data_IF_366071252367
#
_entry.id   IF_366071252367
#
_cell.length_a   1.000
_cell.length_b   1.000
_cell.length_c   1.000
_cell.angle_alpha   90.00
_cell.angle_beta   90.00
_cell.angle_gamma   90.00
#
_symmetry.space_group_name_H-M   'P 1'
#
loop_
_entity.id
_entity.type
_entity.pdbx_description
1 polymer ?
#
# COMPACT_ATOMS: atom_id res chain seq x y z
N UNK A 1 -11.79 10.93 -4.93
CA UNK A 1 -11.09 10.04 -4.21
C UNK A 1 -9.27 10.47 -4.00
N UNK A 2 -8.59 11.32 -4.52
CA UNK A 2 -7.64 11.52 -3.62
C UNK A 2 -7.59 11.76 -2.62
N UNK A 3 -8.12 12.60 -2.05
CA UNK A 3 -8.65 12.77 -0.68
C UNK A 3 -9.37 11.65 0.31
N UNK A 4 -9.99 10.67 0.01
CA UNK A 4 -10.34 9.55 0.64
C UNK A 4 -9.11 8.26 0.77
N UNK A 5 -8.35 8.68 -0.78
CA UNK A 5 -6.92 7.62 -0.21
C UNK A 5 -5.91 8.40 0.76
N UNK A 6 -5.59 9.77 0.77
CA UNK A 6 -4.98 9.94 1.83
C UNK A 6 -5.52 9.37 3.43
N UNK A 7 -6.80 9.52 3.58
CA UNK A 7 -7.49 9.43 4.78
C UNK A 7 -6.90 8.03 4.90
N UNK A 8 -7.92 7.20 4.31
CA UNK A 8 -7.65 5.42 4.30
C UNK A 8 -6.06 5.56 4.60
N UNK A 9 -5.40 5.92 4.04
CA UNK A 9 -3.47 5.50 4.20
C UNK A 9 -3.05 5.97 5.45
N UNK A 10 -3.47 7.32 6.16
CA UNK A 10 -3.39 7.86 7.37
C UNK A 10 -4.05 6.82 8.35
N UNK A 11 -4.84 6.67 7.97
CA UNK A 11 -5.78 5.36 9.16
C UNK A 11 -4.74 4.20 9.02
N UNK A 12 -4.67 3.20 8.06
CA UNK A 12 -4.25 1.92 8.05
C UNK A 12 -2.58 2.06 8.37
N UNK A 13 -2.03 3.38 8.21
CA UNK A 13 -0.60 3.38 9.02
C UNK A 13 -0.76 3.67 10.21
N UNK A 14 -1.83 4.24 10.67
CA UNK A 14 -1.47 4.55 12.30
C UNK A 14 -2.12 3.09 12.40
N UNK A 15 -3.02 2.67 12.37
CA UNK A 15 -3.65 0.99 12.87
C UNK A 15 -2.27 0.43 12.88
N UNK A 16 -1.69 0.02 11.56
CA UNK A 16 -0.65 -0.77 11.32
C UNK A 16 0.88 -0.23 12.57
N UNK A 17 1.24 1.17 12.43
CA UNK A 17 2.34 1.49 13.78
C UNK A 17 1.39 0.73 15.03
N UNK A 18 0.10 0.86 15.09
CA UNK A 18 0.02 0.38 16.57
C UNK A 18 -0.16 -1.14 16.92
N UNK A 19 -0.84 -1.42 15.98
CA UNK A 19 -0.93 -3.06 16.15
C UNK A 19 -0.20 -4.28 15.50
N UNK A 20 0.12 -3.77 14.75
CA UNK A 20 1.62 -4.31 13.38
C UNK A 20 0.39 -5.92 12.48
N UNK A 21 -0.49 -4.91 12.41
CA UNK A 21 -1.75 -5.91 12.04
C UNK A 21 -2.92 -5.63 11.53
N UNK A 22 -2.75 -5.27 10.13
CA UNK A 22 -4.51 -4.83 9.25
C UNK A 22 -5.26 -6.02 9.18
N UNK A 23 -6.39 -5.66 10.12
CA UNK A 23 -7.99 -6.76 9.59
C UNK A 23 -8.03 -6.87 8.24
N UNK A 24 -8.82 -7.82 8.39
CA UNK A 24 -9.41 -8.50 7.01
C UNK A 24 -10.45 -7.30 6.92
N UNK A 25 -11.19 -7.30 8.03
CA UNK A 25 -12.53 -6.42 8.44
C UNK A 25 -12.32 -4.85 7.02
N UNK A 26 -11.08 -4.69 7.82
CA UNK A 26 -10.84 -2.77 7.64
C UNK A 26 -10.26 -3.07 6.51
N UNK A 27 -9.30 -3.83 5.28
CA UNK A 27 -9.64 -3.53 4.18
C UNK A 27 -10.60 -4.17 3.24
N UNK A 28 -11.43 -4.99 3.55
CA UNK A 28 -13.05 -5.53 3.50
C UNK A 28 -13.88 -3.86 3.18
N UNK A 29 -13.89 -2.98 4.47
CA UNK A 29 -14.68 -2.20 4.92
C UNK A 29 -14.18 -0.59 3.27
N UNK A 30 -12.74 -1.01 3.54
CA UNK A 30 -11.74 0.29 2.58
C UNK A 30 -11.87 -0.23 1.41
N UNK A 31 -11.80 -1.25 0.79
CA UNK A 31 -12.19 -2.11 -0.76
C UNK A 31 -13.84 -1.71 -1.18
N UNK A 32 -14.70 -2.20 -0.04
CA UNK A 32 -16.50 -1.25 -0.23
C UNK A 32 -16.27 0.10 -0.31
N UNK A 33 -16.07 0.87 0.64
CA UNK A 33 -15.52 2.52 0.62
C UNK A 33 -15.19 2.97 -0.84
N UNK A 34 -14.13 2.68 -1.36
CA UNK A 34 -13.36 2.75 -2.42
C UNK A 34 -14.30 2.37 -3.96
N UNK A 35 -14.70 1.24 -4.01
CA UNK A 35 -15.44 0.94 -4.92
C UNK A 35 -17.12 1.85 -4.75
N UNK A 36 -17.72 1.95 -3.38
CA UNK A 36 -18.56 2.70 -4.19
C UNK A 36 -18.88 4.37 -4.10
N UNK A 37 -17.47 4.73 -4.17
CA UNK A 37 -16.59 6.41 -4.23
C UNK A 37 -16.51 5.91 -5.99
N UNK A 38 -15.95 5.07 -6.57
CA UNK A 38 -15.62 4.85 -7.72
C UNK A 38 -16.68 5.16 -8.16
N UNK A 39 -17.85 4.38 -7.96
CA UNK A 39 -19.40 4.26 -8.51
C UNK A 39 -19.46 5.14 -8.50
N UNK A 40 -19.87 6.55 -8.01
CA UNK A 40 -20.11 7.72 -7.70
C UNK A 40 -19.36 8.49 -8.08
N UNK A 41 -17.88 8.69 -8.38
CA UNK A 41 -16.87 9.34 -8.78
C UNK A 41 -17.06 9.27 -10.03
N UNK A 42 -17.37 8.03 -10.96
CA UNK A 42 -17.37 7.51 -12.50
C UNK A 42 -16.00 7.43 -12.64
N UNK A 43 -15.11 7.33 -11.94
CA UNK A 43 -13.29 6.72 -12.07
C UNK A 43 -13.35 5.67 -12.24
N UNK A 44 -12.34 5.71 -13.44
CA UNK A 44 -11.80 4.36 -13.48
C UNK A 44 -11.07 3.30 -12.40
N UNK A 45 -11.64 1.90 -12.81
CA UNK A 45 -10.70 0.68 -12.04
C UNK A 45 -9.80 0.32 -12.99
N UNK A 46 -8.54 -0.60 -12.23
CA UNK A 46 -7.58 -0.84 -12.16
C UNK A 46 -7.18 -2.44 -12.14
N UNK A 47 -8.24 -3.68 -12.67
CA UNK A 47 -8.33 -4.89 -11.81
C UNK A 47 -7.05 -5.37 -12.50
N UNK A 48 -6.46 -5.12 -14.05
CA UNK A 48 -5.35 -6.15 -14.17
C UNK A 48 -4.18 -5.52 -13.21
N UNK A 49 -4.36 -4.73 -13.08
CA UNK A 49 -2.67 -4.29 -11.99
C UNK A 49 -3.01 -5.21 -10.13
N UNK A 50 -4.15 -5.22 -10.13
CA UNK A 50 -3.99 -6.02 -9.17
C UNK A 50 -4.47 -7.49 -9.35
N UNK A 51 -4.67 -7.98 -10.68
CA UNK A 51 -4.87 -9.14 -10.96
C UNK A 51 -3.27 -9.86 -10.58
N UNK A 52 -2.68 -8.61 -11.47
CA UNK A 52 -0.76 -8.95 -11.35
C UNK A 52 -0.26 -8.92 -9.93
N UNK A 53 -0.43 -8.41 -9.07
CA UNK A 53 0.18 -7.96 -8.24
C UNK A 53 -0.30 -9.66 -7.24
N UNK A 54 -1.72 -10.13 -7.22
CA UNK A 54 -1.65 -11.57 -6.90
C UNK A 54 -1.42 -12.67 -7.63
N UNK A 55 -1.64 -13.09 -8.97
CA UNK A 55 -0.37 -13.64 -9.48
C UNK A 55 1.22 -13.44 -8.88
N UNK A 56 1.94 -12.51 -8.82
CA UNK A 56 3.22 -12.53 -8.04
C UNK A 56 3.05 -12.91 -6.73
N UNK A 57 2.09 -12.67 -6.22
CA UNK A 57 2.24 -12.86 -4.36
C UNK A 57 2.85 -14.18 -4.02
N UNK A 58 2.67 -15.26 -4.53
CA UNK A 58 3.45 -16.40 -4.16
C UNK A 58 4.82 -16.27 -4.10
N UNK A 59 5.86 -15.39 -5.60
CA UNK A 59 6.96 -14.77 -5.35
C UNK A 59 7.02 -13.45 -3.94
N UNK A 60 6.16 -12.93 -3.69
CA UNK A 60 6.44 -11.87 -2.25
C UNK A 60 6.59 -12.19 -1.43
N UNK A 61 5.70 -13.75 -1.17
CA UNK A 61 5.49 -13.95 0.19
C UNK A 61 6.74 -14.81 0.74
N UNK A 62 7.81 -15.47 -0.68
CA UNK A 62 8.91 -15.75 -0.31
C UNK A 62 9.55 -15.47 0.11
N UNK A 63 9.95 -14.05 -0.17
CA UNK A 63 10.42 -12.69 0.55
C UNK A 63 10.05 -12.24 1.59
N UNK A 64 9.37 -13.11 2.23
CA UNK A 64 8.72 -12.53 4.23
C UNK A 64 8.16 -11.82 3.96
N UNK A 65 7.26 -10.88 2.99
CA UNK A 65 6.49 -9.61 2.84
C UNK A 65 5.24 -9.98 3.60
N UNK A 66 4.56 -9.56 4.24
CA UNK A 66 3.67 -9.90 5.41
C UNK A 66 2.23 -9.67 4.15
N UNK A 67 1.15 -11.26 3.92
CA UNK A 67 0.32 -11.33 3.55
C UNK A 67 -0.81 -10.06 3.40
N UNK A 68 -0.80 -9.30 4.74
CA UNK A 68 -1.57 -8.45 5.02
C UNK A 68 -0.82 -7.28 4.25
N UNK A 69 0.10 -6.72 3.65
CA UNK A 69 0.56 -5.90 3.19
C UNK A 69 0.29 -6.00 1.37
N UNK A 70 0.63 -7.57 0.93
CA UNK A 70 -0.07 -7.80 -0.37
C UNK A 70 -1.46 -7.20 -1.07
N UNK A 71 -1.96 -7.37 0.42
CA UNK A 71 -3.83 -7.10 0.24
C UNK A 71 -3.74 -5.53 0.37
N UNK A 72 -3.37 -5.39 1.06
CA UNK A 72 -3.05 -3.58 1.37
C UNK A 72 -2.96 -2.79 -0.31
N UNK A 73 -1.60 -3.71 -0.74
CA UNK A 73 -1.03 -3.07 -2.24
C UNK A 73 -2.27 -3.59 -3.74
N UNK A 74 -2.95 -4.89 -3.12
CA UNK A 74 -3.88 -5.19 -3.99
C UNK A 74 -4.86 -3.97 -3.94
N UNK A 75 -5.64 -3.87 -3.22
CA UNK A 75 -6.38 -3.09 -3.34
C UNK A 75 -6.35 -1.83 -3.13
N UNK A 76 -5.62 -0.97 -3.46
CA UNK A 76 -4.84 0.40 -3.56
C UNK A 76 -4.42 0.00 -4.85
N UNK A 77 -3.71 -0.68 -5.60
CA UNK A 77 -3.71 -0.90 -6.77
C UNK A 77 -4.92 -1.29 -7.73
N UNK A 78 -5.65 -1.89 -7.13
CA UNK A 78 -6.77 -1.34 -7.69
C UNK A 78 -7.49 -0.16 -8.30
N UNK A 79 -7.54 0.54 -7.37
CA UNK A 79 -8.67 1.95 -7.62
C UNK A 79 -7.23 3.18 -8.07
N UNK A 80 -5.94 3.05 -7.92
CA UNK A 80 -5.09 4.00 -7.64
C UNK A 80 -4.07 3.64 -9.03
N UNK A 81 -3.65 2.55 -9.11
CA UNK A 81 -2.39 2.31 -10.19
C UNK A 81 -2.74 1.33 -11.11
N UNK A 82 -2.56 2.61 -12.55
CA UNK A 82 -2.54 1.82 -13.85
C UNK A 82 -1.78 0.92 -14.19
N UNK A 83 -2.03 0.06 -15.16
CA UNK A 83 -0.53 -0.87 -15.62
C UNK A 83 -0.19 0.18 -16.48
N UNK A 84 0.57 0.64 -16.43
CA UNK A 84 2.01 1.28 -16.89
C UNK A 84 3.63 1.60 -16.37
N UNK A 85 4.43 1.29 -17.28
CA UNK A 85 5.51 1.29 -16.81
C UNK A 85 5.70 2.35 -16.20
N UNK A 86 5.87 3.88 -16.60
CA UNK A 86 6.32 5.04 -15.48
C UNK A 86 5.44 4.43 -14.58
N UNK A 87 4.56 4.50 -14.25
CA UNK A 87 3.86 4.21 -12.80
C UNK A 87 4.22 3.50 -12.06
N UNK A 88 4.92 1.85 -12.93
CA UNK A 88 5.34 0.99 -11.90
C UNK A 88 6.79 1.30 -11.69
N UNK A 89 7.75 2.33 -12.31
CA UNK A 89 9.10 2.78 -12.25
C UNK A 89 8.57 3.89 -10.86
N UNK A 90 7.75 4.72 -11.25
CA UNK A 90 7.64 5.88 -9.97
C UNK A 90 7.29 4.73 -8.38
N UNK A 91 6.28 3.87 -8.37
CA UNK A 91 5.87 2.93 -7.41
C UNK A 91 7.52 3.00 -6.66
N UNK A 92 7.90 1.82 -7.51
CA UNK A 92 9.22 1.74 -7.44
C UNK A 92 10.14 1.99 -6.49
N UNK A 93 10.59 3.94 -7.20
CA UNK A 93 11.32 4.96 -6.86
C UNK A 93 10.53 5.11 -5.77
N UNK A 94 9.51 5.72 -5.53
CA UNK A 94 9.41 5.82 -4.22
C UNK A 94 9.00 5.11 -3.26
N UNK A 95 8.22 3.77 -3.28
CA UNK A 95 8.66 2.76 -2.37
C UNK A 95 9.59 2.57 -1.88
N UNK A 96 11.06 2.78 -2.49
CA UNK A 96 12.43 2.50 -2.23
C UNK A 96 12.83 3.55 -1.08
N UNK A 97 12.41 5.13 -1.67
CA UNK A 97 12.79 6.02 -0.61
C UNK A 97 12.21 5.97 0.52
N UNK A 98 10.74 5.96 0.54
CA UNK A 98 10.33 6.05 1.88
C UNK A 98 10.38 4.82 2.72
N UNK A 99 10.80 3.82 2.77
CA UNK A 99 11.56 2.50 2.63
C UNK A 99 12.69 2.66 3.35
N UNK A 100 13.57 3.33 2.44
CA UNK A 100 14.82 3.92 3.23
C UNK A 100 14.67 4.86 4.25
N UNK A 101 13.77 5.87 4.21
CA UNK A 101 13.63 6.97 4.87
C UNK A 101 12.99 5.87 6.44
N UNK A 102 12.14 4.94 6.33
CA UNK A 102 11.49 4.33 7.41
C UNK A 102 12.92 3.51 7.89
N UNK A 103 13.95 3.07 7.38
CA UNK A 103 14.71 2.47 8.27
C UNK A 103 15.65 3.02 8.89
N UNK A 104 16.20 4.26 8.17
CA UNK A 104 16.72 5.16 8.67
C UNK A 104 16.20 5.67 10.06
N UNK A 105 14.61 5.98 10.03
CA UNK A 105 14.12 6.46 11.45
C UNK A 105 14.44 5.20 12.12
N UNK A 106 14.36 4.10 11.88
CA UNK A 106 14.38 3.12 12.83
C UNK A 106 15.60 2.94 13.96
N UNK A 107 16.68 2.70 12.37
CA UNK A 107 18.05 2.97 12.78
C UNK A 107 18.46 4.08 14.14
N UNK A 108 17.99 5.41 14.04
CA UNK A 108 18.05 5.68 14.69
C UNK A 108 17.29 5.86 15.87
N UNK A 109 16.34 5.32 16.00
CA UNK A 109 15.66 5.05 16.99
C UNK A 109 16.17 3.74 18.12
N UNK A 110 15.82 2.38 17.63
CA UNK A 110 16.71 1.71 18.27
C UNK A 110 17.91 0.76 17.84
N UNK A 111 18.83 1.79 17.46
CA UNK A 111 20.05 1.08 17.28
C UNK A 111 20.26 -0.07 16.37
N UNK A 112 19.82 -0.85 15.82
CA UNK A 112 19.50 -2.01 15.44
C UNK A 112 18.76 -2.38 14.49
N UNK A 113 18.48 -2.88 13.25
CA UNK A 113 18.02 -3.46 12.26
C UNK A 113 17.14 -4.32 12.31
N UNK A 114 17.27 -5.10 13.66
CA UNK A 114 16.45 -6.46 14.09
C UNK A 114 15.21 -6.54 14.22
N UNK A 115 14.80 -4.82 13.98
CA UNK A 115 13.27 -4.70 14.30
C UNK A 115 12.33 -4.87 12.93
N UNK A 116 11.44 -5.38 13.14
CA UNK A 116 9.43 -5.40 11.80
C UNK A 116 9.79 -4.19 11.76
N UNK A 117 9.75 -3.57 10.21
CA UNK A 117 9.70 -2.26 9.61
C UNK A 117 8.10 -1.96 9.01
N UNK A 118 7.04 -1.26 9.81
CA UNK A 118 6.00 -0.98 9.08
C UNK A 118 5.92 -0.59 7.93
N UNK A 119 5.38 -1.64 7.00
CA UNK A 119 5.84 -1.48 5.36
C UNK A 119 4.48 -1.00 4.91
N UNK A 120 3.18 -0.88 5.62
CA UNK A 120 1.85 -0.07 5.45
C UNK A 120 2.38 1.28 4.97
N UNK A 121 2.83 1.92 5.90
CA UNK A 121 3.00 3.09 5.34
C UNK A 121 3.66 4.02 4.17
N UNK A 122 4.71 3.10 3.95
CA UNK A 122 5.42 2.86 2.29
C UNK A 122 4.72 2.53 1.73
N UNK A 123 3.45 1.35 1.48
CA UNK A 123 2.89 1.18 0.13
C UNK A 123 1.86 2.43 0.10
N UNK A 124 1.51 2.48 1.35
CA UNK A 124 -0.12 4.27 1.02
C UNK A 124 0.90 5.32 0.29
N UNK A 125 2.32 5.47 0.90
CA UNK A 125 2.87 6.72 0.79
C UNK A 125 3.29 6.30 -1.01
N UNK A 126 4.01 5.31 -1.11
CA UNK A 126 4.16 4.89 -2.83
C UNK A 126 2.69 5.05 -3.45
N UNK A 127 1.95 4.50 -3.23
CA UNK A 127 0.54 4.46 -3.45
C UNK A 127 0.02 6.20 -3.79
N UNK A 128 -0.13 7.05 -2.96
CA UNK A 128 -0.32 8.33 -2.93
C UNK A 128 0.92 8.75 -3.66
N UNK A 129 1.82 8.97 -4.28
CA UNK A 129 2.77 9.66 -5.04
C UNK A 129 2.00 8.77 -6.57
N UNK A 130 1.99 8.13 -6.52
CA UNK A 130 1.65 7.66 -7.96
C UNK A 130 -0.06 8.28 -8.44
N UNK A 131 -1.01 8.48 -7.57
CA UNK A 131 -2.17 8.54 -7.30
C UNK A 131 -2.23 10.20 -7.59
N UNK A 132 -1.08 10.99 -8.26
CA UNK A 132 -0.70 12.76 -8.40
C UNK A 132 -0.77 12.71 -9.31
#
# INVERSE_FOLDING_TARGET
MFLALILISLYISFVDFRHHRISNRDLLLTFLLLLSLSAITQTGVHPLTAFSILLFSPLILRARIGAGDIKLLTVLAFFFIPLTWDIASDFSLSFTLITAALLVIQLLRSHSFAGSIALAPAICGAVIWCAR
#
